data_IF_945169074363
#
_entry.id   IF_945169074363
#
_cell.length_a   1.000
_cell.length_b   1.000
_cell.length_c   1.000
_cell.angle_alpha   90.00
_cell.angle_beta   90.00
_cell.angle_gamma   90.00
#
_symmetry.space_group_name_H-M   'P 1'
#
loop_
_entity.id
_entity.type
_entity.pdbx_description
1 polymer ?
#
# COMPACT_ATOMS: atom_id res chain seq x y z
N UNK A 1 -18.75 -13.38 -25.26
CA UNK A 1 -18.62 -12.00 -25.14
C UNK A 1 -17.10 -12.04 -26.25
N UNK A 2 -17.39 -12.13 -27.64
CA UNK A 2 -16.00 -12.62 -28.42
C UNK A 2 -15.49 -10.98 -28.75
N UNK A 3 -14.25 -10.87 -27.52
CA UNK A 3 -13.50 -9.32 -28.22
C UNK A 3 -13.04 -9.61 -29.12
N UNK A 4 -13.51 -8.87 -30.54
CA UNK A 4 -13.22 -8.93 -31.72
C UNK A 4 -11.75 -8.86 -32.28
N UNK A 5 -11.25 -9.31 -33.09
CA UNK A 5 -9.77 -9.48 -33.74
C UNK A 5 -9.67 -8.10 -34.53
N UNK A 6 -10.12 -6.92 -34.24
CA UNK A 6 -10.42 -5.56 -33.96
C UNK A 6 -10.16 -4.56 -33.00
N UNK A 7 -8.98 -3.71 -33.04
CA UNK A 7 -9.14 -2.39 -32.19
C UNK A 7 -10.37 -2.05 -31.27
N UNK A 8 -10.73 -2.34 -30.49
CA UNK A 8 -11.79 -2.17 -29.71
C UNK A 8 -12.44 -0.82 -29.38
N UNK A 9 -10.97 -0.15 -29.12
CA UNK A 9 -11.26 1.44 -28.91
C UNK A 9 -10.51 1.94 -30.30
N UNK A 10 -11.08 2.41 -31.73
CA UNK A 10 -10.46 3.29 -32.72
C UNK A 10 -9.86 4.55 -32.36
N UNK A 11 -10.18 5.50 -31.69
CA UNK A 11 -9.42 6.27 -30.96
C UNK A 11 -8.25 6.10 -29.79
N UNK A 12 -7.26 6.07 -29.74
CA UNK A 12 -6.25 5.47 -28.71
C UNK A 12 -6.21 6.59 -27.30
N UNK A 13 -6.80 8.04 -28.00
CA UNK A 13 -6.55 9.23 -26.79
C UNK A 13 -7.71 8.90 -26.20
N UNK A 14 -9.19 8.53 -26.70
CA UNK A 14 -10.28 7.94 -26.21
C UNK A 14 -9.87 6.59 -24.69
N UNK A 15 -9.60 5.85 -25.25
CA UNK A 15 -9.24 4.81 -24.45
C UNK A 15 -7.98 5.44 -23.21
N UNK A 16 -7.23 5.92 -23.20
CA UNK A 16 -6.61 6.66 -22.72
C UNK A 16 -7.30 7.36 -21.29
N UNK A 17 -7.93 8.17 -22.30
CA UNK A 17 -8.75 9.54 -21.48
C UNK A 17 -9.90 9.18 -20.32
N UNK A 18 -10.21 7.43 -20.63
CA UNK A 18 -11.41 7.21 -19.80
C UNK A 18 -10.75 6.26 -19.17
N UNK A 19 -9.18 5.68 -19.32
CA UNK A 19 -8.70 4.99 -18.36
C UNK A 19 -7.92 5.49 -16.94
N UNK A 20 -7.61 6.78 -17.43
CA UNK A 20 -7.65 7.90 -16.50
C UNK A 20 -8.47 8.51 -15.76
N UNK A 21 -9.70 8.78 -16.16
CA UNK A 21 -10.88 8.80 -15.16
C UNK A 21 -11.41 7.53 -14.44
N UNK A 22 -11.41 6.60 -14.91
CA UNK A 22 -11.25 5.51 -13.80
C UNK A 22 -10.54 5.13 -12.99
N UNK A 23 -9.19 5.22 -13.49
CA UNK A 23 -8.34 5.50 -12.16
C UNK A 23 -8.28 6.46 -10.93
N UNK A 24 -8.74 7.71 -11.49
CA UNK A 24 -9.04 8.80 -10.73
C UNK A 24 -10.21 8.41 -9.77
N UNK A 25 -11.36 7.36 -10.08
CA UNK A 25 -12.51 7.52 -9.63
C UNK A 25 -12.15 6.35 -8.68
N UNK A 26 -11.27 5.08 -8.62
CA UNK A 26 -10.92 3.91 -8.36
C UNK A 26 -9.51 4.96 -7.06
N UNK A 27 -8.69 5.62 -7.16
CA UNK A 27 -8.30 6.10 -6.37
C UNK A 27 -8.67 6.98 -5.40
N UNK A 28 -9.74 7.83 -5.79
CA UNK A 28 -10.83 8.78 -4.62
C UNK A 28 -11.16 7.31 -3.97
N UNK A 29 -12.24 6.68 -4.81
CA UNK A 29 -13.07 5.61 -3.60
C UNK A 29 -12.20 4.44 -2.63
N UNK A 30 -11.19 4.48 -2.74
CA UNK A 30 -9.60 3.71 -2.33
C UNK A 30 -9.26 4.80 -0.81
N UNK A 31 -8.68 5.88 -1.28
CA UNK A 31 -8.44 7.20 -0.64
C UNK A 31 -10.09 7.62 0.91
N UNK A 32 -10.93 7.28 0.54
CA UNK A 32 -12.36 7.27 1.55
C UNK A 32 -12.44 6.02 1.88
N UNK A 33 -12.64 4.70 1.83
CA UNK A 33 -12.41 3.39 1.86
C UNK A 33 -11.16 3.18 2.83
N UNK A 34 -9.68 3.64 2.68
CA UNK A 34 -9.11 3.51 3.43
C UNK A 34 -8.73 3.97 4.69
N UNK A 35 -9.17 5.41 4.65
CA UNK A 35 -9.10 6.63 5.78
C UNK A 35 -9.87 6.12 6.49
N UNK A 36 -11.31 5.76 6.28
CA UNK A 36 -12.51 5.59 7.12
C UNK A 36 -11.88 4.00 7.98
N UNK A 37 -11.11 3.32 7.14
CA UNK A 37 -10.80 1.87 7.90
C UNK A 37 -10.17 2.57 9.11
N UNK A 38 -9.11 3.11 9.05
CA UNK A 38 -7.78 3.46 9.66
C UNK A 38 -8.92 4.27 10.85
N UNK A 39 -9.62 5.71 10.71
CA UNK A 39 -10.20 5.76 11.42
C UNK A 39 -11.40 4.93 12.88
N UNK A 40 -11.68 4.05 11.90
CA UNK A 40 -12.40 2.79 12.52
C UNK A 40 -11.74 2.05 13.65
N UNK A 41 -10.32 1.86 13.13
CA UNK A 41 -9.36 0.88 13.58
C UNK A 41 -8.96 1.25 14.50
N UNK A 42 -8.52 2.86 14.91
CA UNK A 42 -8.06 3.44 15.72
C UNK A 42 -8.67 3.66 16.58
N UNK A 43 -10.20 3.18 17.11
CA UNK A 43 -10.85 2.95 17.88
C UNK A 43 -10.88 1.78 18.33
N UNK A 44 -10.31 0.60 17.73
CA UNK A 44 -10.43 -0.47 18.69
C UNK A 44 -9.06 -0.82 18.90
N UNK A 45 -8.97 -2.12 20.10
CA UNK A 45 -7.50 -2.70 20.27
C UNK A 45 -6.78 -2.19 19.38
N UNK A 46 -5.40 -1.63 19.01
CA UNK A 46 -3.94 -1.87 18.30
C UNK A 46 -4.08 -3.76 17.39
N UNK A 47 -4.76 -4.41 17.80
CA UNK A 47 -4.69 -5.63 16.69
C UNK A 47 -5.33 -5.88 16.15
N UNK A 48 -6.52 -4.85 15.72
CA UNK A 48 -6.84 -4.14 14.50
C UNK A 48 -6.64 -3.43 13.28
N UNK A 49 -6.12 -2.35 13.72
CA UNK A 49 -4.70 -1.41 13.42
C UNK A 49 -4.03 -2.82 12.48
N UNK A 50 -3.59 -3.41 13.11
CA UNK A 50 -2.99 -4.36 12.77
C UNK A 50 -3.04 -5.57 11.63
N UNK A 51 -4.66 -5.95 12.04
CA UNK A 51 -5.26 -6.53 11.11
C UNK A 51 -5.37 -6.01 9.35
N UNK A 52 -6.19 -4.77 9.55
CA UNK A 52 -6.11 -3.79 8.22
C UNK A 52 -4.73 -3.67 7.72
N UNK A 53 -3.49 -3.75 8.50
CA UNK A 53 -2.10 -2.92 7.31
C UNK A 53 -1.83 -4.75 6.93
N UNK A 54 -1.67 -5.32 7.74
CA UNK A 54 -1.16 -7.21 7.25
C UNK A 54 -2.21 -7.52 6.52
N UNK A 55 -3.95 -7.31 5.90
CA UNK A 55 -4.52 -7.55 5.01
C UNK A 55 -4.46 -6.49 3.94
N UNK A 56 -3.66 -5.53 3.81
CA UNK A 56 -3.38 -4.86 2.84
C UNK A 56 -2.26 -5.62 1.73
N UNK A 57 -1.64 -6.12 2.80
CA UNK A 57 0.17 -6.59 2.36
C UNK A 57 -0.46 -8.34 1.91
N UNK A 58 -1.37 -9.45 2.66
CA UNK A 58 -1.96 -10.27 2.19
C UNK A 58 -2.90 -10.01 0.39
N UNK A 59 -3.49 -8.54 0.49
CA UNK A 59 -4.14 -8.24 -0.97
C UNK A 59 -2.87 -7.80 -2.06
N UNK A 60 -1.53 -7.73 -1.56
CA UNK A 60 -0.65 -7.91 -2.42
C UNK A 60 0.14 -9.00 -2.56
N UNK A 61 -0.22 -10.18 -2.50
CA UNK A 61 0.27 -11.37 -2.02
C UNK A 61 -0.39 -12.08 -3.82
N UNK A 62 -1.57 -11.59 -3.53
CA UNK A 62 -2.85 -12.47 -4.72
C UNK A 62 -2.67 -12.02 -6.50
N UNK A 63 -1.73 -10.58 -6.28
CA UNK A 63 -1.93 -10.44 -7.97
C UNK A 63 -1.01 -11.74 -8.56
N UNK A 64 0.35 -11.22 -8.27
CA UNK A 64 1.48 -12.44 -9.17
C UNK A 64 1.57 -13.51 -9.58
N UNK A 65 0.78 -14.85 -8.62
CA UNK A 65 0.20 -16.02 -9.07
C UNK A 65 -1.21 -15.99 -9.23
N UNK A 66 -2.24 -15.44 -9.58
CA UNK A 66 -2.75 -15.13 -10.27
C UNK A 66 -2.59 -14.77 -12.11
N UNK A 67 -1.62 -13.64 -11.68
CA UNK A 67 -1.49 -13.42 -13.03
C UNK A 67 -0.73 -14.51 -13.51
N UNK A 68 0.23 -15.21 -13.08
CA UNK A 68 1.43 -16.69 -13.15
C UNK A 68 0.18 -17.44 -13.98
N UNK A 69 -0.68 -18.07 -13.11
CA UNK A 69 -1.52 -18.68 -13.33
C UNK A 69 -2.81 -18.70 -14.78
N UNK A 70 -3.02 -17.38 -15.00
CA UNK A 70 -3.36 -17.20 -16.32
C UNK A 70 -2.74 -17.05 -17.28
N UNK A 71 -1.51 -16.62 -17.41
CA UNK A 71 -0.68 -16.61 -18.24
C UNK A 71 -0.25 -18.03 -18.99
N UNK A 72 -0.29 -19.40 -18.25
CA UNK A 72 -0.74 -20.51 -18.18
C UNK A 72 -1.41 -20.72 -18.99
N UNK A 73 -2.48 -20.92 -18.22
CA UNK A 73 -3.83 -21.04 -18.95
C UNK A 73 -4.40 -20.52 -20.44
N UNK A 74 -3.90 -19.48 -20.99
CA UNK A 74 -4.33 -18.62 -21.98
C UNK A 74 -3.17 -19.32 -23.14
N UNK A 75 -1.76 -19.36 -22.66
CA UNK A 75 -0.68 -19.66 -23.52
C UNK A 75 -0.90 -21.10 -23.69
N UNK A 76 -1.87 -21.94 -23.25
CA UNK A 76 -2.15 -23.16 -23.29
C UNK A 76 -3.65 -23.29 -24.02
N UNK A 77 -3.98 -22.83 -24.07
CA UNK A 77 -5.80 -22.49 -25.10
C UNK A 77 -5.31 -21.65 -26.15
N UNK A 78 -3.85 -21.23 -26.27
CA UNK A 78 -3.25 -19.93 -27.03
C UNK A 78 -4.44 -18.75 -27.88
N UNK A 79 -4.46 -18.30 -26.79
CA UNK A 79 -5.91 -17.21 -26.55
C UNK A 79 -4.75 -16.18 -27.27
N UNK A 80 -5.75 -15.66 -28.12
CA UNK A 80 -4.99 -14.15 -28.98
C UNK A 80 -5.39 -13.15 -27.49
N UNK A 81 -4.22 -11.77 -27.71
CA UNK A 81 -4.41 -11.07 -27.09
C UNK A 81 -4.84 -11.23 -25.32
N UNK A 82 -3.60 -11.56 -24.62
CA UNK A 82 -3.45 -12.13 -23.37
C UNK A 82 -3.70 -11.10 -22.15
N UNK A 83 -2.82 -10.16 -22.31
CA UNK A 83 -2.72 -9.22 -21.72
C UNK A 83 -3.94 -8.25 -21.22
N UNK A 84 -5.23 -8.26 -22.47
CA UNK A 84 -6.37 -7.76 -22.39
C UNK A 84 -7.31 -8.24 -21.49
N UNK A 85 -7.48 -9.84 -22.03
CA UNK A 85 -8.17 -10.94 -20.96
C UNK A 85 -7.82 -11.10 -19.33
N UNK A 86 -6.60 -11.09 -19.24
CA UNK A 86 -5.83 -11.20 -17.88
C UNK A 86 -6.66 -9.59 -17.00
N UNK A 87 -6.61 -8.80 -17.42
CA UNK A 87 -6.78 -7.29 -17.39
C UNK A 87 -8.22 -7.22 -17.11
N UNK A 88 -8.93 -8.11 -17.73
CA UNK A 88 -10.81 -8.07 -17.64
C UNK A 88 -11.07 -9.08 -16.43
N UNK A 89 -10.19 -10.42 -16.51
CA UNK A 89 -10.17 -11.25 -15.37
C UNK A 89 -10.04 -10.69 -14.09
N UNK A 90 -8.95 -9.99 -13.59
CA UNK A 90 -8.85 -9.24 -12.72
C UNK A 90 -9.62 -8.05 -12.20
N UNK A 91 -10.24 -7.02 -13.15
CA UNK A 91 -10.99 -6.19 -12.70
C UNK A 91 -12.64 -7.17 -12.04
N UNK A 92 -12.97 -8.30 -12.90
CA UNK A 92 -14.32 -9.00 -12.86
C UNK A 92 -14.16 -9.61 -11.26
N UNK A 93 -12.80 -10.07 -11.18
CA UNK A 93 -12.34 -10.90 -9.55
C UNK A 93 -12.24 -9.84 -8.86
N UNK A 94 -11.58 -8.75 -8.75
CA UNK A 94 -11.33 -7.83 -8.17
C UNK A 94 -12.72 -6.82 -7.64
N UNK A 95 -13.89 -6.90 -8.40
CA UNK A 95 -15.39 -6.18 -8.59
C UNK A 95 -15.99 -7.17 -7.84
N UNK A 96 -15.86 -8.45 -7.89
CA UNK A 96 -16.60 -9.54 -6.87
C UNK A 96 -16.58 -9.01 -5.89
N UNK A 97 -14.94 -9.32 -4.98
CA UNK A 97 -14.38 -9.32 -3.98
C UNK A 97 -14.94 -7.89 -3.31
N UNK A 98 -14.89 -6.49 -3.90
CA UNK A 98 -15.04 -5.97 -3.49
C UNK A 98 -16.75 -5.54 -2.78
N UNK A 99 -17.81 -6.31 -3.99
CA UNK A 99 -19.31 -6.34 -3.44
C UNK A 99 -19.88 -7.24 -2.88
N UNK A 100 -18.40 -8.31 -2.67
CA UNK A 100 -18.23 -9.23 -1.08
C UNK A 100 -18.20 -8.31 0.31
N UNK A 101 -17.07 -7.43 0.05
CA UNK A 101 -16.93 -6.63 1.45
C UNK A 101 -18.18 -6.18 2.26
N UNK A 102 -19.26 -5.85 1.12
CA UNK A 102 -20.38 -5.01 1.97
C UNK A 102 -21.02 -6.19 3.05
N UNK A 103 -21.67 -7.52 2.26
CA UNK A 103 -22.11 -8.21 2.98
C UNK A 103 -21.48 -8.77 3.85
N UNK A 104 -19.71 -9.14 4.17
CA UNK A 104 -19.40 -9.33 4.85
C UNK A 104 -18.74 -8.19 6.21
N UNK A 105 -18.61 -7.16 5.70
CA UNK A 105 -18.98 -5.63 6.77
C UNK A 105 -19.93 -6.27 7.95
N UNK A 106 -21.15 -6.04 6.81
CA UNK A 106 -22.63 -6.36 7.12
C UNK A 106 -22.35 -7.62 8.53
N UNK A 107 -22.36 -8.97 7.69
CA UNK A 107 -22.68 -10.10 8.55
C UNK A 107 -21.76 -10.23 9.72
N UNK A 108 -20.43 -9.99 9.77
CA UNK A 108 -19.34 -10.50 10.84
C UNK A 108 -18.96 -9.02 10.77
N UNK A 109 -18.33 -8.31 10.40
CA UNK A 109 -17.41 -6.63 11.03
C UNK A 109 -18.21 -5.95 11.98
N UNK A 110 -19.80 -5.69 11.58
CA UNK A 110 -20.52 -4.97 12.53
C UNK A 110 -21.02 -5.96 13.94
N UNK A 111 -21.01 -7.13 13.91
CA UNK A 111 -21.36 -7.92 15.10
C UNK A 111 -20.29 -8.41 16.00
N UNK A 112 -18.93 -8.17 15.45
CA UNK A 112 -17.96 -8.16 16.28
C UNK A 112 -17.91 -7.57 17.17
N UNK A 113 -17.70 -8.05 18.36
CA UNK A 113 -17.65 -7.48 20.13
C UNK A 113 -16.83 -5.86 19.98
N UNK A 114 -15.83 -5.96 19.37
CA UNK A 114 -14.76 -4.68 19.15
C UNK A 114 -15.78 -3.53 18.51
N UNK A 115 -15.74 -4.14 17.60
CA UNK A 115 -16.93 -2.91 16.57
C UNK A 115 -18.02 -2.24 16.80
N UNK A 116 -19.13 -3.36 17.62
CA UNK A 116 -20.39 -2.94 18.42
C UNK A 116 -19.91 -2.29 19.23
N UNK A 117 -18.92 -1.84 19.93
CA UNK A 117 -18.59 -0.86 20.85
C UNK A 117 -18.59 0.20 19.58
N UNK A 118 -17.33 0.28 19.51
CA UNK A 118 -17.20 1.29 18.19
C UNK A 118 -18.39 2.05 17.32
N UNK A 119 -19.63 1.12 17.01
CA UNK A 119 -20.55 1.86 16.16
C UNK A 119 -21.53 1.91 17.29
N UNK A 120 -21.61 1.57 18.45
CA UNK A 120 -21.94 2.76 19.36
C UNK A 120 -21.78 3.69 19.83
N UNK A 121 -20.19 3.97 19.71
CA UNK A 121 -19.96 5.08 19.71
C UNK A 121 -20.13 6.49 18.74
N UNK A 122 -20.64 5.69 17.28
CA UNK A 122 -20.69 6.57 16.15
C UNK A 122 -22.54 6.90 15.81
N UNK A 123 -23.08 5.73 16.78
CA UNK A 123 -24.69 5.53 16.86
C UNK A 123 -25.26 6.82 17.55
N UNK A 124 -24.55 7.37 18.08
CA UNK A 124 -24.68 7.89 19.91
C UNK A 124 -24.10 9.67 19.38
N UNK A 125 -23.14 9.48 18.44
CA UNK A 125 -22.52 11.24 17.76
C UNK A 125 -23.67 11.52 17.19
N UNK A 126 -23.87 10.80 15.98
CA UNK A 126 -25.60 10.91 15.20
C UNK A 126 -26.54 11.46 15.47
N UNK A 127 -26.93 11.32 16.67
CA UNK A 127 -27.68 11.41 17.67
C UNK A 127 -27.56 12.84 18.22
N UNK A 128 -26.37 13.10 18.06
CA UNK A 128 -25.75 14.12 18.74
C UNK A 128 -25.81 15.55 17.88
N UNK A 129 -26.49 16.68 17.72
CA UNK A 129 -26.66 17.68 16.44
C UNK A 129 -25.22 17.97 15.99
N UNK A 130 -24.84 18.19 14.70
CA UNK A 130 -23.59 18.35 14.04
C UNK A 130 -23.24 19.86 14.84
N UNK A 131 -23.69 20.35 15.30
CA UNK A 131 -23.50 21.71 16.03
C UNK A 131 -22.27 21.28 16.76
N UNK A 132 -22.53 20.16 17.54
CA UNK A 132 -21.94 20.26 18.82
C UNK A 132 -20.26 19.79 18.82
N UNK A 133 -19.34 20.38 19.27
CA UNK A 133 -17.99 19.76 19.01
C UNK A 133 -17.63 18.36 18.91
N UNK A 134 -17.19 17.56 18.48
CA UNK A 134 -16.38 16.02 18.76
C UNK A 134 -15.59 16.24 19.48
N UNK A 135 -14.41 16.85 19.01
CA UNK A 135 -13.45 16.69 20.18
C UNK A 135 -12.97 17.73 21.64
N UNK A 136 -12.69 17.76 22.28
CA UNK A 136 -12.67 18.60 23.42
C UNK A 136 -11.80 19.98 23.13
N UNK A 137 -10.34 19.46 22.58
CA UNK A 137 -9.63 20.42 21.83
C UNK A 137 -9.47 20.35 20.36
N UNK A 138 -8.85 21.32 19.64
CA UNK A 138 -8.71 21.79 18.76
C UNK A 138 -7.83 20.77 17.68
N UNK A 139 -8.08 19.96 16.45
CA UNK A 139 -7.64 19.43 15.66
C UNK A 139 -6.39 19.74 15.34
N UNK A 140 -5.60 20.82 14.98
CA UNK A 140 -4.20 21.26 15.10
C UNK A 140 -3.45 20.92 16.38
N UNK A 141 -3.97 20.68 17.65
CA UNK A 141 -3.58 19.88 18.66
C UNK A 141 -3.13 18.76 18.71
N UNK A 142 -4.23 18.25 18.20
CA UNK A 142 -4.31 16.67 17.99
C UNK A 142 -2.75 16.01 16.94
N UNK A 143 -2.94 16.73 15.84
CA UNK A 143 -2.55 16.92 14.82
C UNK A 143 -0.77 16.69 15.43
N UNK A 144 -0.63 18.29 15.47
CA UNK A 144 0.97 18.29 16.61
C UNK A 144 1.44 17.15 17.40
N UNK A 145 0.77 16.51 18.42
CA UNK A 145 1.02 15.22 19.07
C UNK A 145 1.23 13.98 18.09
N UNK A 146 0.49 14.00 17.21
CA UNK A 146 0.42 12.66 16.42
C UNK A 146 1.92 12.86 15.24
N UNK A 147 2.22 14.04 14.85
CA UNK A 147 2.63 14.39 13.51
C UNK A 147 4.00 13.45 13.85
N UNK A 148 5.16 12.98 14.67
CA UNK A 148 6.11 12.26 15.03
C UNK A 148 5.42 11.11 14.12
N UNK A 149 4.34 10.14 14.42
CA UNK A 149 4.44 8.82 13.75
C UNK A 149 3.97 8.92 12.62
N UNK A 150 2.69 10.37 12.29
CA UNK A 150 2.56 10.49 10.85
C UNK A 150 3.47 11.06 9.87
N UNK A 151 4.59 11.46 10.35
CA UNK A 151 5.91 11.41 9.66
C UNK A 151 6.37 10.15 9.34
N UNK A 152 6.32 9.45 10.42
CA UNK A 152 7.36 8.16 10.55
C UNK A 152 6.37 7.50 9.36
N UNK A 153 4.96 7.21 9.45
CA UNK A 153 4.66 6.58 7.92
C UNK A 153 4.59 7.42 7.33
N UNK A 154 4.72 8.61 6.74
CA UNK A 154 4.83 9.30 5.55
C UNK A 154 6.55 8.88 5.12
N UNK A 155 7.55 9.16 5.78
CA UNK A 155 8.90 8.99 5.50
C UNK A 155 8.86 7.99 4.60
N UNK A 156 8.55 6.49 5.43
CA UNK A 156 8.14 4.90 5.20
C UNK A 156 8.09 4.93 4.01
N UNK A 157 6.51 5.04 3.68
CA UNK A 157 6.17 5.31 2.02
C UNK A 157 6.63 5.86 1.38
N UNK A 158 7.27 7.59 1.58
CA UNK A 158 8.16 8.12 0.78
C UNK A 158 9.04 7.66 0.21
N UNK A 159 10.03 6.87 0.68
CA UNK A 159 11.14 6.55 0.50
C UNK A 159 10.57 5.28 0.08
N UNK A 160 9.50 4.39 -0.01
CA UNK A 160 9.66 3.27 -0.68
C UNK A 160 8.81 3.47 -1.96
N UNK A 161 8.23 5.00 -2.34
CA UNK A 161 7.72 5.20 -3.73
C UNK A 161 8.83 6.37 -4.41
N UNK A 162 10.01 6.60 -3.93
CA UNK A 162 10.47 7.04 -4.12
C UNK A 162 11.29 6.03 -5.59
N UNK A 163 11.65 4.54 -4.86
CA UNK A 163 12.70 3.47 -5.55
C UNK A 163 11.54 2.56 -5.83
N UNK A 164 10.41 2.20 -5.13
CA UNK A 164 9.67 0.96 -5.86
C UNK A 164 8.21 1.64 -5.86
N UNK A 165 7.79 0.94 -7.35
CA UNK A 165 8.49 -0.16 -8.31
C UNK A 165 9.22 0.40 -8.87
N UNK A 166 9.84 1.61 -9.76
CA UNK A 166 10.20 2.65 -10.62
C UNK A 166 11.35 2.50 -11.00
N UNK A 167 12.32 1.97 -9.66
CA UNK A 167 14.04 1.92 -9.87
C UNK A 167 14.26 0.61 -10.35
N UNK A 168 13.37 -0.47 -9.29
CA UNK A 168 13.31 -2.31 -9.75
C UNK A 168 13.46 -2.35 -10.90
N UNK A 169 12.30 -1.78 -11.92
CA UNK A 169 11.68 -2.05 -13.18
C UNK A 169 12.91 -1.92 -14.12
N UNK A 170 14.14 -1.52 -13.71
CA UNK A 170 15.66 -1.14 -14.51
C UNK A 170 16.34 -2.12 -13.98
N UNK A 171 16.14 -3.25 -13.05
CA UNK A 171 16.94 -3.80 -12.22
C UNK A 171 17.05 -5.29 -13.22
N UNK A 172 18.34 -5.76 -13.86
CA UNK A 172 18.77 -6.64 -14.63
C UNK A 172 18.81 -8.04 -14.19
N UNK A 173 18.38 -9.45 -14.66
CA UNK A 173 18.78 -10.46 -14.07
C UNK A 173 20.45 -10.75 -14.35
N UNK A 174 20.80 -11.85 -13.67
CA UNK A 174 22.17 -12.14 -13.59
C UNK A 174 22.03 -13.46 -14.81
N UNK A 175 20.95 -13.96 -15.20
CA UNK A 175 20.45 -14.57 -16.24
C UNK A 175 19.56 -13.69 -17.29
N UNK A 176 19.75 -13.77 -18.47
CA UNK A 176 19.24 -13.11 -19.48
C UNK A 176 18.08 -13.67 -19.84
N UNK A 177 17.71 -14.94 -19.75
CA UNK A 177 17.20 -15.93 -20.09
C UNK A 177 15.67 -15.48 -18.52
N UNK A 178 15.88 -15.14 -18.27
CA UNK A 178 15.10 -14.98 -16.92
C UNK A 178 13.90 -13.82 -17.15
N UNK A 179 13.51 -13.61 -18.04
CA UNK A 179 12.45 -12.70 -18.20
C UNK A 179 11.50 -12.09 -17.48
N UNK A 180 11.24 -13.29 -16.35
CA UNK A 180 10.26 -13.01 -14.41
C UNK A 180 10.81 -12.29 -13.87
N UNK A 181 11.97 -11.49 -13.94
CA UNK A 181 12.77 -11.47 -12.88
C UNK A 181 12.60 -10.38 -11.75
N UNK A 182 12.39 -8.85 -12.94
CA UNK A 182 11.34 -7.92 -12.11
C UNK A 182 10.11 -8.50 -11.48
N UNK A 183 9.27 -9.31 -12.02
CA UNK A 183 8.03 -9.58 -11.28
C UNK A 183 8.47 -10.33 -10.25
N UNK A 184 9.56 -10.84 -9.66
CA UNK A 184 9.96 -12.18 -8.91
C UNK A 184 10.37 -11.53 -7.65
N UNK A 185 11.00 -10.12 -7.75
CA UNK A 185 11.76 -9.52 -7.25
C UNK A 185 10.41 -8.55 -6.38
N UNK A 186 9.44 -8.26 -7.42
CA UNK A 186 8.41 -7.50 -6.78
C UNK A 186 7.17 -8.12 -5.55
N UNK A 187 7.72 -9.20 -6.31
CA UNK A 187 6.42 -10.75 -5.60
C UNK A 187 7.58 -10.87 -3.91
N UNK A 188 8.81 -10.70 -4.05
CA UNK A 188 10.02 -10.58 -2.79
C UNK A 188 9.72 -10.02 -2.34
N UNK A 189 8.95 -8.23 -2.67
CA UNK A 189 8.53 -7.38 -1.80
C UNK A 189 7.42 -7.59 -1.35
N UNK A 190 6.05 -7.92 -1.75
CA UNK A 190 5.06 -7.93 -1.41
C UNK A 190 5.14 -8.95 -0.22
N UNK A 191 5.81 -10.19 -0.28
CA UNK A 191 5.52 -11.48 0.74
C UNK A 191 6.51 -11.29 2.27
N UNK A 192 7.83 -10.12 1.78
CA UNK A 192 8.45 -9.94 2.95
C UNK A 192 7.92 -8.65 3.58
N UNK A 193 7.16 -7.95 3.14
CA UNK A 193 6.50 -6.40 3.59
C UNK A 193 4.92 -7.02 4.18
N UNK A 194 4.34 -8.37 3.85
CA UNK A 194 3.17 -8.66 4.57
C UNK A 194 3.55 -9.32 5.93
N UNK A 195 4.95 -10.39 5.97
CA UNK A 195 5.78 -10.71 7.43
C UNK A 195 5.88 -9.46 8.07
N UNK A 196 6.32 -8.48 7.36
CA UNK A 196 6.77 -6.89 8.31
C UNK A 196 5.73 -6.55 8.53
N UNK A 197 4.38 -6.62 8.45
CA UNK A 197 2.74 -5.81 8.63
C UNK A 197 2.54 -6.79 10.00
N UNK A 198 2.99 -8.02 9.85
CA UNK A 198 2.32 -9.46 10.73
C UNK A 198 3.32 -9.33 12.14
N UNK A 199 4.43 -9.00 11.82
CA UNK A 199 5.91 -8.85 13.02
C UNK A 199 4.87 -8.13 14.46
N UNK A 200 4.13 -6.88 14.08
CA UNK A 200 3.39 -6.65 16.04
C UNK A 200 2.80 -7.48 16.21
N UNK A 201 1.75 -8.21 15.50
CA UNK A 201 0.81 -9.16 16.04
C UNK A 201 1.48 -10.34 16.96
N UNK A 202 3.40 -10.55 16.38
CA UNK A 202 4.40 -11.91 17.29
C UNK A 202 4.62 -10.77 18.78
N UNK A 203 3.96 -9.75 18.77
CA UNK A 203 4.57 -8.91 20.10
C UNK A 203 5.70 -8.58 19.78
N UNK A 204 6.77 -8.18 18.61
CA UNK A 204 7.61 -7.24 18.12
C UNK A 204 7.20 -5.81 18.31
N UNK A 205 7.95 -5.56 19.26
CA UNK A 205 7.47 -3.71 19.25
C UNK A 205 9.11 -3.14 19.66
N UNK A 206 8.98 -2.37 19.01
CA UNK A 206 9.90 -1.12 19.29
C UNK A 206 9.71 0.32 19.95
N UNK A 207 10.57 0.99 20.55
CA UNK A 207 10.40 2.27 20.98
C UNK A 207 9.89 3.49 19.99
N UNK A 208 9.14 4.57 20.29
CA UNK A 208 9.46 5.30 19.10
C UNK A 208 10.26 6.27 18.49
N UNK A 209 11.37 6.41 19.38
CA UNK A 209 12.83 6.87 19.41
C UNK A 209 13.58 6.12 18.40
N UNK A 210 13.95 4.78 18.27
CA UNK A 210 14.19 3.83 17.66
C UNK A 210 13.56 3.50 16.00
N UNK A 211 11.87 4.03 16.26
CA UNK A 211 11.46 4.03 14.76
C UNK A 211 11.50 5.32 14.07
N UNK A 212 11.55 6.21 14.64
CA UNK A 212 12.17 7.38 13.45
C UNK A 212 13.65 6.96 12.79
N UNK A 213 14.28 6.64 13.79
CA UNK A 213 15.66 6.19 13.69
C UNK A 213 15.95 5.18 12.15
N UNK A 214 15.16 4.15 12.22
CA UNK A 214 14.64 3.05 11.49
C UNK A 214 14.53 3.99 10.24
N UNK A 215 13.38 4.67 10.29
CA UNK A 215 12.29 5.27 9.19
C UNK A 215 13.50 6.58 8.67
N UNK A 216 14.17 6.80 9.14
CA UNK A 216 15.70 7.84 8.74
C UNK A 216 16.71 6.84 8.02
N UNK A 217 17.12 5.59 8.39
CA UNK A 217 17.63 4.87 8.13
C UNK A 217 17.26 4.42 6.14
N UNK A 218 16.14 4.14 6.20
CA UNK A 218 15.84 3.81 4.95
C UNK A 218 16.02 4.71 3.74
N UNK A 219 16.49 6.29 4.18
CA UNK A 219 17.28 6.71 3.11
C UNK A 219 18.37 5.94 2.02
N UNK A 220 18.75 5.14 2.97
CA UNK A 220 20.17 4.46 1.98
C UNK A 220 19.43 3.72 0.83
N UNK A 221 18.26 3.40 0.48
CA UNK A 221 17.72 2.68 -0.31
C UNK A 221 17.88 3.12 -1.01
N UNK A 222 17.34 4.72 -1.38
CA UNK A 222 17.44 5.62 -2.81
C UNK A 222 18.72 5.47 -2.99
N UNK A 223 19.70 6.00 -2.35
CA UNK A 223 21.16 5.55 -3.65
C UNK A 223 21.51 4.21 -3.62
N UNK A 224 21.55 3.13 -3.01
CA UNK A 224 21.69 1.75 -3.03
C UNK A 224 20.87 1.20 -4.28
N UNK A 225 19.43 1.51 -4.27
CA UNK A 225 18.76 1.06 -5.43
C UNK A 225 19.23 1.85 -6.59
N UNK A 226 19.14 3.25 -6.91
CA UNK A 226 19.61 3.61 -8.12
C UNK A 226 21.31 3.28 -8.25
N UNK A 227 22.14 2.58 -7.84
CA UNK A 227 23.52 1.90 -8.10
C UNK A 227 23.13 0.68 -8.68
N UNK A 228 22.05 -0.18 -8.12
CA UNK A 228 22.26 -1.62 -8.54
C UNK A 228 21.12 -1.06 -10.42
N UNK A 229 20.44 -0.10 -9.77
CA UNK A 229 20.06 -0.10 -11.95
C UNK A 229 20.83 0.64 -12.80
N UNK A 230 22.04 1.53 -12.02
CA UNK A 230 22.90 2.42 -13.34
C UNK A 230 24.28 1.44 -13.17
N UNK A 231 24.53 0.42 -12.47
CA UNK A 231 25.67 -0.44 -12.22
C UNK A 231 25.49 -1.56 -12.12
N UNK A 232 24.70 -2.61 -13.34
CA UNK A 232 24.21 -3.83 -13.42
C UNK A 232 24.90 -5.32 -13.36
N UNK A 233 26.35 -4.84 -13.47
CA UNK A 233 27.65 -5.63 -13.80
C UNK A 233 28.43 -5.53 -12.54
N UNK A 234 28.32 -4.55 -11.50
CA UNK A 234 29.27 -4.30 -10.59
C UNK A 234 28.72 -4.97 -9.29
N UNK A 235 29.75 -6.00 -8.82
CA UNK A 235 29.66 -7.00 -7.53
C UNK A 235 29.34 -6.21 -6.44
N UNK A 236 28.22 -6.63 -5.21
CA UNK A 236 27.43 -7.19 -5.46
C UNK A 236 26.24 -7.06 -6.59
N UNK A 237 25.76 -5.96 -6.99
CA UNK A 237 24.75 -5.43 -7.90
C UNK A 237 24.73 -6.54 -8.71
N UNK A 238 25.61 -7.16 -9.47
CA UNK A 238 25.45 -8.29 -10.24
C UNK A 238 24.46 -9.51 -9.83
N UNK A 239 24.69 -9.99 -8.70
CA UNK A 239 24.01 -11.51 -8.22
C UNK A 239 22.56 -10.75 -7.94
N UNK A 240 21.41 -12.20 -8.52
CA UNK A 240 20.09 -11.80 -8.09
C UNK A 240 19.88 -12.48 -7.07
N UNK A 241 20.28 -12.96 -5.90
CA UNK A 241 20.36 -13.26 -4.52
C UNK A 241 20.69 -12.14 -3.76
N UNK A 242 21.86 -11.11 -4.25
CA UNK A 242 21.73 -9.77 -3.73
C UNK A 242 20.57 -9.13 -3.74
N UNK A 243 20.28 -9.17 -5.21
CA UNK A 243 19.11 -8.00 -5.15
C UNK A 243 17.91 -8.51 -4.45
N UNK A 244 17.96 -9.79 -4.39
CA UNK A 244 16.53 -10.46 -3.79
C UNK A 244 16.46 -9.79 -2.07
N UNK A 245 17.52 -10.24 -1.67
CA UNK A 245 18.18 -9.81 -0.18
C UNK A 245 17.92 -8.78 0.32
N UNK A 246 18.24 -7.20 -0.90
CA UNK A 246 18.29 -6.26 -0.11
C UNK A 246 16.72 -6.09 -0.09
N UNK A 247 16.03 -6.28 -1.35
CA UNK A 247 14.34 -6.28 -1.48
C UNK A 247 14.02 -6.53 -0.30
N UNK A 248 14.44 -7.89 0.45
CA UNK A 248 13.56 -8.37 1.80
C UNK A 248 14.30 -7.26 2.64
N UNK A 249 14.91 -7.00 2.59
CA UNK A 249 15.46 -6.00 3.82
C UNK A 249 14.72 -4.88 3.64
N UNK A 250 14.61 -4.37 2.76
CA UNK A 250 13.57 -3.04 2.37
C UNK A 250 11.84 -3.01 2.26
N UNK A 251 11.95 -4.23 2.01
CA UNK A 251 10.62 -4.99 2.52
C UNK A 251 9.89 -4.78 4.14
N UNK A 252 10.89 -5.88 4.67
CA UNK A 252 10.44 -5.96 6.04
C UNK A 252 10.68 -4.70 6.63
N UNK A 253 11.38 -3.80 6.25
CA UNK A 253 11.53 -2.62 7.18
C UNK A 253 10.35 -1.24 6.73
N UNK A 254 9.95 -1.89 5.36
CA UNK A 254 8.41 -1.12 5.23
C UNK A 254 7.46 -1.39 5.90
N UNK A 255 7.36 -2.52 6.46
CA UNK A 255 6.15 -3.52 6.53
C UNK A 255 5.52 -3.25 8.24
N UNK A 256 7.29 -3.01 8.63
CA UNK A 256 7.01 -2.85 10.09
C UNK A 256 6.75 -1.80 10.42
N UNK A 257 7.74 -0.95 9.85
CA UNK A 257 7.99 0.63 10.24
C UNK A 257 6.14 1.16 9.84
N UNK A 258 5.81 0.76 8.70
CA UNK A 258 4.07 1.31 8.53
C UNK A 258 3.10 1.32 9.66
N UNK A 259 3.43 -0.61 9.85
CA UNK A 259 2.38 -0.75 10.86
C UNK A 259 2.89 -0.49 12.11
N UNK A 260 4.13 -0.35 12.72
CA UNK A 260 4.47 0.06 13.77
C UNK A 260 4.19 2.38 14.03
N UNK A 261 4.21 2.34 12.62
CA UNK A 261 3.36 3.88 12.81
C UNK A 261 2.07 4.10 12.87
N UNK A 262 1.17 3.62 12.18
CA UNK A 262 -0.04 3.69 12.37
C UNK A 262 -0.68 2.88 13.27
N UNK A 263 0.06 2.20 14.52
CA UNK A 263 -0.77 1.20 15.44
C UNK A 263 -0.24 2.59 16.90
N UNK A 264 0.73 3.28 16.67
CA UNK A 264 1.06 4.03 17.68
C UNK A 264 0.65 5.62 17.89
N UNK A 265 0.34 5.57 16.49
CA UNK A 265 -0.50 7.13 16.41
C UNK A 265 -1.45 7.66 17.51
N UNK A 266 -2.47 6.32 17.22
CA UNK A 266 -3.68 6.91 18.19
C UNK A 266 -3.32 6.77 20.03
N UNK A 267 -2.41 6.41 19.99
CA UNK A 267 -2.05 6.14 21.54
C UNK A 267 -1.71 7.58 21.86
N UNK A 268 -1.15 7.75 20.97
CA UNK A 268 -1.06 9.71 21.50
C UNK A 268 -2.41 10.26 21.98
N UNK A 269 -3.48 9.77 21.37
CA UNK A 269 -4.91 10.51 21.66
C UNK A 269 -5.26 10.61 23.01
N UNK A 270 -6.21 11.43 23.38
CA UNK A 270 -7.24 11.53 24.36
C UNK A 270 -8.51 11.55 24.36
N UNK A 271 -8.73 10.08 24.72
CA UNK A 271 -10.03 9.71 24.23
C UNK A 271 -10.58 9.36 22.96
N UNK A 272 -11.66 8.56 22.65
CA UNK A 272 -12.41 8.30 21.49
C UNK A 272 -12.57 9.26 20.67
N UNK A 273 -12.85 10.33 20.51
CA UNK A 273 -12.87 11.51 19.96
C UNK A 273 -11.57 12.08 19.20
N UNK A 274 -10.22 12.01 20.21
CA UNK A 274 -9.10 12.14 19.60
C UNK A 274 -8.70 10.96 18.57
N UNK A 275 -8.67 9.90 18.99
CA UNK A 275 -7.99 8.75 18.03
C UNK A 275 -9.23 8.57 17.17
N UNK A 276 -10.31 8.87 16.46
CA UNK A 276 -10.62 8.71 15.30
C UNK A 276 -10.10 9.47 14.50
N UNK A 277 -9.88 10.95 15.09
CA UNK A 277 -9.39 11.71 14.52
C UNK A 277 -7.75 11.32 13.83
N UNK A 278 -7.12 10.67 15.10
CA UNK A 278 -5.89 10.11 15.17
C UNK A 278 -5.63 9.28 13.50
N UNK A 279 -6.80 8.49 13.66
CA UNK A 279 -6.88 7.47 12.14
C UNK A 279 -6.82 8.40 10.63
N UNK A 280 -7.47 9.36 10.91
CA UNK A 280 -7.63 9.84 9.73
C UNK A 280 -6.00 11.06 9.37
N UNK A 281 -5.41 11.19 10.40
CA UNK A 281 -4.47 11.91 10.79
C UNK A 281 -2.86 11.08 9.68
N UNK A 282 -3.42 9.59 10.35
CA UNK A 282 -2.16 9.06 10.33
C UNK A 282 -2.23 8.46 8.84
N UNK A 283 -4.05 7.79 8.54
CA UNK A 283 -3.65 7.88 6.90
C UNK A 283 -3.45 8.68 5.58
N UNK A 284 -4.07 9.91 6.47
CA UNK A 284 -3.16 11.02 5.28
C UNK A 284 -2.14 11.00 5.43
N UNK A 285 -1.07 10.93 6.36
CA UNK A 285 0.07 11.09 6.75
C UNK A 285 1.10 9.87 5.31
N UNK A 286 0.38 8.56 5.59
CA UNK A 286 0.35 7.45 5.08
C UNK A 286 0.45 7.81 3.41
N UNK A 287 -0.83 8.40 2.80
CA UNK A 287 -1.51 8.68 1.64
C UNK A 287 -0.53 9.53 1.41
N UNK A 288 0.03 10.85 1.76
CA UNK A 288 0.77 11.84 1.55
C UNK A 288 1.87 11.52 1.27
N UNK A 289 2.72 10.21 2.03
CA UNK A 289 3.99 9.47 1.76
C UNK A 289 3.70 8.99 0.22
N UNK A 290 3.16 8.28 -0.02
CA UNK A 290 2.82 7.81 -1.30
C UNK A 290 3.02 8.59 -2.37
N UNK A 291 2.09 9.89 -2.39
CA UNK A 291 2.42 10.72 -3.38
C UNK A 291 3.39 11.35 -3.70
N UNK A 292 4.18 12.05 -2.23
CA UNK A 292 5.25 12.50 -2.54
C UNK A 292 6.40 11.69 -3.22
N UNK A 293 6.56 10.48 -2.22
CA UNK A 293 7.50 9.52 -2.65
C UNK A 293 7.26 9.42 -4.58
N UNK A 294 6.17 9.29 -5.21
CA UNK A 294 5.55 9.11 -6.55
C UNK A 294 6.54 10.44 -7.36
N UNK A 295 6.21 11.91 -6.68
CA UNK A 295 6.40 12.63 -7.45
C UNK A 295 8.17 12.77 -7.20
N UNK A 296 8.92 12.30 -6.45
CA UNK A 296 10.02 12.42 -6.27
C UNK A 296 11.00 11.15 -7.07
N UNK A 297 10.48 10.26 -7.34
CA UNK A 297 10.64 9.04 -7.91
C UNK A 297 10.90 9.42 -9.44
N UNK A 298 9.62 9.87 -9.67
CA UNK A 298 9.45 10.72 -11.24
C UNK A 298 10.75 11.73 -11.43
N UNK A 299 10.84 12.39 -10.41
CA UNK A 299 12.18 13.60 -10.89
C UNK A 299 13.02 12.70 -10.91
N UNK A 300 13.57 11.84 -10.02
CA UNK A 300 15.03 11.10 -10.19
C UNK A 300 14.81 10.30 -10.83
N UNK A 301 13.99 9.40 -11.49
CA UNK A 301 14.12 8.63 -13.03
C UNK A 301 14.34 9.95 -14.56
N UNK A 302 13.80 11.04 -13.92
CA UNK A 302 13.80 11.99 -15.36
C UNK A 302 15.31 12.57 -15.35
N UNK A 303 15.91 12.85 -14.16
CA UNK A 303 17.24 13.36 -13.76
C UNK A 303 18.65 12.47 -14.47
N UNK A 304 17.76 11.09 -14.05
CA UNK A 304 19.28 10.04 -14.19
C UNK A 304 18.45 9.88 -15.62
N UNK A 305 18.08 9.90 -16.27
CA UNK A 305 17.67 9.78 -18.10
C UNK A 305 17.15 8.53 -18.31
N UNK A 306 16.31 8.00 -17.45
CA UNK A 306 15.90 6.75 -17.36
C UNK A 306 14.40 6.89 -17.51
N UNK A 307 13.92 8.01 -17.83
CA UNK A 307 12.51 8.42 -18.05
C UNK A 307 12.04 7.82 -19.61
N UNK A 308 11.55 6.50 -20.37
CA UNK A 308 11.25 5.99 -21.40
C UNK A 308 10.04 7.29 -22.18
#
# INVERSE_FOLDING_TARGET
>A
MTIGDGNPCPNEGLGFGLALVCTFLLGFGHALMESSSFGLAALCPQSCMIADMTGEGVAGLVGWPINMLLQVIFDAGNVRRQPEWQCLVFFCVTSVITVFVIPMYRCVTSKHPYMRKVLQIEENRKKTSLKTRQTRRPVLYIVKDIAPMAICAWGTMGVTFVVFPAQVSYWKSEDPTNTGFVAQVIYTFQVVDTIGRFLPSLKFDMPEWCLMIWVAARLIYIPLFTCVSLYPTLIPFYYDWFKHLIMGCFAITNGTGCTLSMMKGPNHAQGSSEEEVSGYVMAFGLISGILSGSIFGLIANICLGQST
#
